data_IF_355289724074
#
_entry.id   IF_355289724074
#
_cell.length_a   1.000
_cell.length_b   1.000
_cell.length_c   1.000
_cell.angle_alpha   90.00
_cell.angle_beta   90.00
_cell.angle_gamma   90.00
#
_symmetry.space_group_name_H-M   'P 1'
#
loop_
_entity.id
_entity.type
_entity.pdbx_description
1 polymer ?
#
# COMPACT_ATOMS: atom_id res chain seq x y z
N UNK A 1 6.75 2.62 -15.03
CA UNK A 1 5.51 2.32 -14.45
C UNK A 1 5.21 2.48 -13.17
N UNK A 2 6.01 3.09 -12.01
CA UNK A 2 5.83 3.20 -10.62
C UNK A 2 5.33 4.48 -10.26
N UNK A 3 5.91 5.13 -11.35
CA UNK A 3 5.07 6.68 -10.88
C UNK A 3 3.52 6.71 -11.17
N UNK A 4 3.19 6.35 -12.46
CA UNK A 4 2.31 6.18 -12.84
C UNK A 4 1.35 5.20 -12.26
N UNK A 5 1.51 4.24 -11.57
CA UNK A 5 0.86 3.54 -10.69
C UNK A 5 0.50 4.48 -9.44
N UNK A 6 1.42 5.23 -8.59
CA UNK A 6 1.50 5.64 -7.78
C UNK A 6 0.38 7.41 -8.04
N UNK A 7 1.01 7.66 -9.13
CA UNK A 7 -0.33 9.12 -9.48
C UNK A 7 -2.13 8.54 -9.43
N UNK A 8 -2.15 7.09 -9.96
CA UNK A 8 -3.23 6.40 -10.10
C UNK A 8 -4.33 6.22 -8.67
N UNK A 9 -3.16 5.97 -8.03
CA UNK A 9 -3.66 4.81 -6.70
C UNK A 9 -4.11 6.48 -5.95
N UNK A 10 -3.08 7.83 -5.79
CA UNK A 10 -3.37 8.80 -5.20
C UNK A 10 -4.66 9.52 -5.66
N UNK A 11 -4.81 9.52 -7.10
CA UNK A 11 -5.65 10.54 -7.56
C UNK A 11 -7.35 9.83 -7.61
N UNK A 12 -7.50 7.98 -6.95
CA UNK A 12 -8.59 7.67 -7.01
C UNK A 12 -9.00 6.99 -5.72
N UNK A 13 -7.72 7.15 -4.48
CA UNK A 13 -7.74 6.84 -2.86
C UNK A 13 -9.64 7.14 -2.27
N UNK A 14 -9.66 8.20 -2.52
CA UNK A 14 -11.51 8.39 -2.04
C UNK A 14 -12.46 7.26 -2.55
N UNK A 15 -12.26 6.95 -4.08
CA UNK A 15 -13.46 6.20 -4.44
C UNK A 15 -12.86 4.63 -4.09
N UNK A 16 -11.87 4.41 -4.33
CA UNK A 16 -10.87 3.02 -4.15
C UNK A 16 -10.72 2.39 -3.11
N UNK A 17 -10.67 2.91 -2.38
CA UNK A 17 -10.33 2.96 -0.97
C UNK A 17 -11.13 3.26 0.66
N UNK A 18 -11.98 3.98 -0.06
CA UNK A 18 -12.87 4.15 1.32
C UNK A 18 -12.88 6.25 1.10
N UNK A 19 -14.33 6.90 1.31
CA UNK A 19 -14.15 8.18 1.10
C UNK A 19 -13.26 9.24 2.60
N UNK A 20 -12.82 8.20 3.49
CA UNK A 20 -12.28 8.84 4.54
C UNK A 20 -11.03 8.46 4.74
N UNK A 21 -10.32 7.73 3.31
CA UNK A 21 -8.95 7.20 3.15
C UNK A 21 -8.23 8.42 2.40
N UNK A 22 -7.28 9.06 3.26
CA UNK A 22 -6.24 9.74 2.89
C UNK A 22 -5.23 9.01 2.24
N UNK A 23 -4.50 9.46 0.98
CA UNK A 23 -3.12 9.15 0.50
C UNK A 23 -2.21 9.89 0.04
N UNK A 24 -1.11 9.82 0.46
CA UNK A 24 0.40 10.21 0.45
C UNK A 24 1.13 9.67 -0.69
N UNK A 25 1.91 10.37 -0.99
CA UNK A 25 3.38 9.81 -1.61
C UNK A 25 4.83 9.56 -0.59
N UNK A 26 4.98 7.63 -0.71
CA UNK A 26 5.55 7.89 0.50
C UNK A 26 6.93 6.85 -0.31
N UNK A 27 8.12 8.37 0.09
CA UNK A 27 9.57 7.79 -0.56
C UNK A 27 9.67 8.31 -1.90
N UNK A 28 10.35 7.45 -2.83
CA UNK A 28 10.13 7.28 -4.21
C UNK A 28 9.57 6.61 -5.15
N UNK A 29 9.23 5.57 -4.20
CA UNK A 29 8.24 3.98 -4.92
C UNK A 29 6.98 3.32 -4.23
N UNK A 30 6.63 4.42 -3.49
CA UNK A 30 5.20 3.75 -2.46
C UNK A 30 4.26 4.92 -2.26
N UNK A 31 3.21 4.54 -1.40
CA UNK A 31 2.19 4.90 -1.13
C UNK A 31 1.61 5.16 0.11
N UNK A 32 1.34 6.10 1.45
CA UNK A 32 1.03 5.81 2.59
C UNK A 32 -0.08 6.01 2.41
N UNK A 33 -1.06 5.93 3.42
CA UNK A 33 -2.53 5.35 3.55
C UNK A 33 -2.80 5.50 4.88
N UNK A 34 -3.80 6.50 5.19
CA UNK A 34 -3.92 6.89 6.16
C UNK A 34 -5.84 6.71 6.40
N UNK A 35 -6.49 5.80 7.30
CA UNK A 35 -7.63 6.13 7.53
C UNK A 35 -8.23 5.80 9.11
N UNK A 36 -9.08 6.50 9.61
CA UNK A 36 -9.51 6.55 10.38
C UNK A 36 -10.05 4.79 11.00
N UNK A 37 -9.22 3.90 12.17
CA UNK A 37 -9.70 3.07 13.22
C UNK A 37 -11.14 2.61 13.14
N UNK A 38 -11.77 3.60 13.13
CA UNK A 38 -13.20 3.52 13.56
C UNK A 38 -13.55 2.11 14.58
N UNK A 39 -14.96 1.81 14.47
CA UNK A 39 -15.21 0.42 15.52
C UNK A 39 -14.08 -0.67 14.36
N UNK A 40 -13.81 -0.99 13.98
CA UNK A 40 -13.24 -2.55 12.85
C UNK A 40 -11.51 -2.35 13.05
N UNK A 41 -11.90 -3.08 14.08
CA UNK A 41 -10.05 -3.57 13.93
C UNK A 41 -9.38 -4.30 13.18
N UNK A 42 -10.18 -4.84 12.13
CA UNK A 42 -10.22 -5.53 10.81
C UNK A 42 -9.59 -4.84 9.55
N UNK A 43 -9.93 -3.15 10.06
CA UNK A 43 -9.72 -2.49 8.68
C UNK A 43 -8.46 -2.33 8.03
N UNK A 44 -7.46 -2.03 9.29
CA UNK A 44 -5.62 -2.23 8.79
C UNK A 44 -5.49 -3.33 7.54
N UNK A 45 -5.47 -4.51 8.01
CA UNK A 45 -5.24 -5.51 7.31
C UNK A 45 -5.72 -5.22 5.67
N UNK A 46 -7.42 -4.94 6.15
CA UNK A 46 -8.04 -5.29 4.43
C UNK A 46 -7.65 -3.97 4.11
N UNK A 47 -7.45 -2.23 4.16
CA UNK A 47 -6.76 -2.12 3.42
C UNK A 47 -5.71 -2.03 3.05
N UNK A 48 -4.59 -2.20 3.84
CA UNK A 48 -3.50 -3.00 2.97
C UNK A 48 -3.61 -4.12 1.85
N UNK A 49 -4.33 -4.97 2.16
CA UNK A 49 -4.96 -5.94 1.17
C UNK A 49 -5.70 -5.75 0.16
N UNK A 50 -6.37 -4.35 0.10
CA UNK A 50 -6.83 -3.59 -0.79
C UNK A 50 -6.05 -2.73 -1.75
N UNK A 51 -4.87 -1.98 -1.14
CA UNK A 51 -3.97 -1.07 -1.55
C UNK A 51 -2.87 -2.15 -2.87
N UNK A 52 -2.83 -3.37 -1.91
CA UNK A 52 -2.16 -4.24 -2.51
C UNK A 52 -2.33 -4.72 -3.97
N UNK A 53 -3.71 -5.07 -3.47
CA UNK A 53 -4.57 -5.75 -5.05
C UNK A 53 -4.56 -4.73 -6.19
N UNK A 54 -5.09 -3.89 -5.83
CA UNK A 54 -4.86 -2.55 -6.44
C UNK A 54 -3.94 -1.68 -7.29
N UNK A 55 -2.64 -1.79 -6.81
CA UNK A 55 -0.92 -1.67 -7.32
C UNK A 55 -1.09 -2.87 -8.12
N UNK A 56 -1.15 -4.44 -7.49
CA UNK A 56 -0.86 -5.12 -8.86
C UNK A 56 -1.43 -5.26 -9.48
N UNK A 57 -3.04 -5.16 -10.04
CA UNK A 57 -3.57 -4.77 -11.36
C UNK A 57 -3.63 -3.71 -12.04
N UNK A 58 -3.32 -2.69 -11.14
CA UNK A 58 -2.43 -1.41 -12.14
C UNK A 58 -1.30 -1.61 -12.91
N UNK A 59 -0.20 -2.30 -12.29
CA UNK A 59 1.19 -2.94 -12.82
C UNK A 59 0.63 -4.03 -13.49
N UNK A 60 0.05 -4.64 -13.87
CA UNK A 60 -0.19 -5.67 -14.15
C UNK A 60 -0.64 -5.47 -15.76
N UNK A 61 -2.09 -4.48 -15.73
CA UNK A 61 -2.54 -3.97 -17.40
C UNK A 61 -1.27 -3.35 -17.37
N UNK A 62 -0.41 -2.32 -17.16
CA UNK A 62 1.11 -1.67 -17.51
C UNK A 62 1.73 -2.88 -17.90
N UNK A 63 1.90 -3.50 -17.57
CA UNK A 63 3.05 -4.71 -18.35
C UNK A 63 2.34 -5.19 -19.36
N UNK A 64 0.69 -5.26 -20.06
CA UNK A 64 0.08 -5.75 -20.54
C UNK A 64 -0.15 -5.06 -21.60
N UNK A 65 0.18 -3.77 -21.56
CA UNK A 65 -0.35 -2.66 -22.28
C UNK A 65 0.54 -2.45 -22.64
N UNK A 66 2.03 -1.74 -22.17
CA UNK A 66 3.11 -1.09 -22.53
C UNK A 66 4.28 -2.29 -23.28
N UNK A 67 5.02 -2.53 -24.07
CA UNK A 67 5.87 -2.94 -24.79
C UNK A 67 7.08 -3.32 -24.12
N UNK A 68 7.31 -2.12 -23.60
CA UNK A 68 8.67 -1.82 -22.75
C UNK A 68 8.78 -2.57 -21.72
N UNK A 69 7.47 -2.97 -20.82
CA UNK A 69 7.57 -3.26 -19.65
C UNK A 69 7.09 -4.96 -19.78
N UNK A 70 6.64 -5.60 -20.89
CA UNK A 70 6.52 -7.13 -20.93
C UNK A 70 7.05 -8.11 -20.46
N UNK A 71 8.17 -7.67 -20.14
CA UNK A 71 9.29 -9.02 -19.15
C UNK A 71 9.18 -8.63 -17.93
N UNK A 72 8.84 -7.29 -17.30
CA UNK A 72 9.41 -6.91 -15.98
C UNK A 72 8.31 -7.89 -15.08
N UNK A 73 9.05 -8.18 -13.89
CA UNK A 73 8.35 -8.89 -12.76
C UNK A 73 8.49 -7.34 -11.81
N UNK A 74 7.26 -8.23 -11.27
CA UNK A 74 6.88 -6.82 -9.88
C UNK A 74 5.64 -7.38 -9.14
N UNK A 75 6.34 -6.34 -7.81
CA UNK A 75 5.43 -6.85 -6.69
C UNK A 75 4.67 -5.93 -5.90
N UNK A 76 4.05 -5.61 -5.31
CA UNK A 76 3.53 -4.76 -4.21
C UNK A 76 3.71 -5.54 -3.21
N UNK A 77 4.57 -4.27 -2.60
CA UNK A 77 4.60 -5.05 -0.79
C UNK A 77 3.27 -3.82 0.10
N UNK A 78 2.96 -4.80 1.14
CA UNK A 78 2.43 -3.85 2.24
C UNK A 78 2.66 -3.95 3.97
N UNK A 79 3.02 -3.18 4.23
CA UNK A 79 2.77 -3.13 5.58
C UNK A 79 1.35 -2.64 6.33
N UNK A 80 1.08 -2.81 7.59
CA UNK A 80 0.52 -1.66 8.22
C UNK A 80 0.32 -1.85 9.57
N UNK A 81 -0.28 -0.76 10.58
CA UNK A 81 -0.16 -0.53 11.67
C UNK A 81 -1.72 -0.19 11.78
N UNK A 82 -2.43 -0.30 13.14
CA UNK A 82 -3.30 0.24 13.70
C UNK A 82 -3.35 0.97 15.61
N UNK A 83 -3.33 1.59 15.14
CA UNK A 83 -3.07 2.68 16.53
C UNK A 83 -4.03 1.91 17.66
N UNK A 84 -3.13 1.85 18.84
CA UNK A 84 -3.51 1.39 20.17
C UNK A 84 -3.06 1.99 21.45
N UNK A 85 -3.65 1.51 22.84
CA UNK A 85 -2.90 2.22 23.59
C UNK A 85 -1.39 1.85 23.77
N UNK A 86 -1.21 0.21 23.48
CA UNK A 86 0.44 -0.31 23.47
C UNK A 86 1.51 0.77 22.49
N UNK A 87 0.78 1.32 21.44
CA UNK A 87 1.72 1.81 20.02
C UNK A 87 2.00 3.25 20.59
N UNK A 88 0.47 4.16 21.40
CA UNK A 88 0.85 5.28 22.22
C UNK A 88 1.51 6.45 21.50
N UNK A 89 2.21 6.19 20.51
CA UNK A 89 3.17 7.31 19.46
C UNK A 89 2.97 7.19 18.28
N UNK A 90 2.37 8.13 17.36
CA UNK A 90 3.07 8.48 15.78
C UNK A 90 4.25 7.35 15.31
N UNK A 91 5.20 8.07 16.07
CA UNK A 91 6.44 7.24 15.60
C UNK A 91 6.19 5.87 15.85
N UNK A 92 6.11 5.23 16.76
CA UNK A 92 5.65 3.65 16.90
C UNK A 92 5.10 2.98 15.38
N UNK A 93 4.16 3.85 15.75
CA UNK A 93 2.67 3.48 14.93
C UNK A 93 3.40 3.29 13.15
N UNK A 94 4.31 4.26 12.90
CA UNK A 94 4.98 4.57 11.63
C UNK A 94 6.14 3.27 10.96
N UNK A 95 6.60 3.64 12.13
CA UNK A 95 7.60 2.24 12.43
C UNK A 95 7.19 0.68 12.46
N UNK A 96 6.03 0.23 13.22
CA UNK A 96 5.38 -0.99 12.88
C UNK A 96 5.02 -1.12 11.58
N UNK A 97 4.13 -0.12 10.60
CA UNK A 97 3.72 -0.29 9.53
C UNK A 97 5.36 -0.55 8.60
N UNK A 98 6.49 -0.17 8.93
CA UNK A 98 7.46 -0.19 8.14
C UNK A 98 7.91 -1.50 8.22
N UNK A 99 7.68 -1.99 9.39
CA UNK A 99 8.38 -3.46 9.32
C UNK A 99 7.90 -4.18 8.66
N UNK A 100 6.53 -3.95 9.36
CA UNK A 100 5.46 -5.26 8.15
C UNK A 100 5.85 -4.99 6.81
N UNK A 101 6.34 -3.66 6.65
CA UNK A 101 6.27 -3.74 4.69
C UNK A 101 7.82 -4.92 4.38
N UNK A 102 8.71 -4.02 5.62
CA UNK A 102 9.91 -4.70 5.19
C UNK A 102 9.73 -6.62 5.71
N UNK A 103 9.41 -7.36 6.18
CA UNK A 103 8.67 -8.26 6.31
C UNK A 103 7.77 -8.80 4.60
N UNK A 104 6.94 -8.42 4.48
CA UNK A 104 6.13 -8.64 3.47
C UNK A 104 7.04 -8.95 2.45
N UNK A 105 8.32 -7.46 2.08
CA UNK A 105 9.48 -7.73 1.14
C UNK A 105 10.51 -8.59 0.86
N UNK A 106 10.35 -9.03 2.25
CA UNK A 106 10.98 -10.20 3.07
C UNK A 106 10.53 -11.85 2.14
N UNK A 107 9.47 -11.61 2.52
CA UNK A 107 8.22 -13.01 2.12
C UNK A 107 8.32 -13.10 0.73
N UNK A 108 8.36 -11.76 0.33
CA UNK A 108 8.24 -12.11 -1.43
C UNK A 108 9.95 -12.47 -2.11
N UNK A 109 10.58 -12.33 -1.34
CA UNK A 109 12.37 -12.41 -1.98
C UNK A 109 12.00 -13.98 -1.99
N UNK A 110 11.73 -14.69 -1.26
CA UNK A 110 12.10 -16.08 -0.48
C UNK A 110 11.11 -16.94 -1.66
N UNK A 111 9.63 -16.43 -1.83
CA UNK A 111 8.85 -17.48 -2.60
C UNK A 111 9.21 -17.14 -4.36
#
# INVERSE_FOLDING_TARGET
>A
MVHRAIRATLGASATLLGGDVTAFRYGESGVALLAPSGRDPGRGPRLAALARARLDELMRTMTSTVRAFGSARWSARAGEATWSEEIGTTTLLLRRAESGLKEDGARLSAA
#
